data_IF_034844047680
#
_entry.id   IF_034844047680
#
_cell.length_a   1.000
_cell.length_b   1.000
_cell.length_c   1.000
_cell.angle_alpha   90.00
_cell.angle_beta   90.00
_cell.angle_gamma   90.00
#
_symmetry.space_group_name_H-M   'P 1'
#
loop_
_entity.id
_entity.type
_entity.pdbx_description
1 polymer ?
#
# COMPACT_ATOMS: atom_id res chain seq x y z
N UNK A 1 -29.60 -10.00 26.23
CA UNK A 1 -28.97 -9.12 26.38
C UNK A 1 -27.48 -8.76 26.19
N UNK A 2 -26.63 -9.41 26.86
CA UNK A 2 -25.21 -9.71 26.01
C UNK A 2 -24.99 -9.31 24.71
N UNK A 3 -25.56 -10.42 23.86
CA UNK A 3 -25.56 -9.93 22.14
C UNK A 3 -25.83 -8.92 21.66
N UNK A 4 -27.13 -8.12 22.15
CA UNK A 4 -27.56 -7.29 21.64
C UNK A 4 -26.80 -5.86 22.22
N UNK A 5 -25.97 -5.97 23.34
CA UNK A 5 -25.24 -4.90 23.66
C UNK A 5 -23.97 -5.39 22.49
N UNK A 6 -23.15 -6.13 22.32
CA UNK A 6 -22.04 -6.74 21.73
C UNK A 6 -22.15 -6.14 20.25
N UNK A 7 -23.53 -6.16 19.68
CA UNK A 7 -23.61 -5.92 18.30
C UNK A 7 -24.58 -4.32 18.49
N UNK A 8 -25.15 -3.73 19.44
CA UNK A 8 -25.11 -2.03 19.37
C UNK A 8 -23.89 -1.69 19.66
N UNK A 9 -22.61 -2.42 20.15
CA UNK A 9 -21.58 -1.84 20.62
C UNK A 9 -20.57 -1.21 19.10
N UNK A 10 -20.53 -3.07 18.39
CA UNK A 10 -20.15 -2.92 17.50
C UNK A 10 -20.34 -2.55 16.36
N UNK A 11 -22.28 -2.32 16.01
CA UNK A 11 -22.74 -1.34 15.28
C UNK A 11 -22.43 0.42 15.29
N UNK A 12 -22.36 0.99 16.78
CA UNK A 12 -22.17 2.07 17.11
C UNK A 12 -20.75 2.46 17.13
N UNK A 13 -19.31 1.65 17.19
CA UNK A 13 -18.01 1.80 16.64
C UNK A 13 -17.97 1.76 15.05
N UNK A 14 -18.71 1.14 14.69
CA UNK A 14 -18.83 0.83 12.93
C UNK A 14 -19.24 2.39 12.27
N UNK A 15 -20.06 3.02 13.03
CA UNK A 15 -20.42 4.30 12.46
C UNK A 15 -19.82 5.32 12.75
N UNK A 16 -18.89 5.34 14.25
CA UNK A 16 -17.85 5.92 14.50
C UNK A 16 -16.54 5.95 13.66
N UNK A 17 -15.98 4.86 13.28
CA UNK A 17 -14.61 4.72 12.89
C UNK A 17 -14.77 3.68 11.48
N UNK A 18 -15.50 3.80 11.12
CA UNK A 18 -15.74 2.85 9.46
C UNK A 18 -14.70 4.17 8.64
N UNK A 19 -14.40 5.29 8.64
CA UNK A 19 -13.93 6.43 8.04
C UNK A 19 -12.48 5.34 7.62
N UNK A 20 -11.43 5.37 8.35
CA UNK A 20 -10.04 4.75 8.38
C UNK A 20 -10.55 3.01 7.27
N UNK A 21 -10.89 2.39 7.47
CA UNK A 21 -11.60 1.20 7.03
C UNK A 21 -11.96 1.70 5.76
N UNK A 22 -12.66 2.06 5.30
CA UNK A 22 -13.42 2.44 4.20
C UNK A 22 -12.26 3.22 3.11
N UNK A 23 -11.24 4.15 3.48
CA UNK A 23 -10.27 4.37 3.11
C UNK A 23 -8.89 3.34 2.80
N UNK A 24 -9.06 2.38 3.76
CA UNK A 24 -7.78 1.42 3.73
C UNK A 24 -8.80 0.31 3.14
N UNK A 25 -9.66 0.06 2.17
CA UNK A 25 -10.45 -0.82 1.55
C UNK A 25 -10.67 -0.10 0.10
N UNK A 26 -10.46 0.94 0.12
CA UNK A 26 -10.37 2.14 -1.18
C UNK A 26 -9.12 2.00 -1.49
N UNK A 27 -8.21 1.99 -0.99
CA UNK A 27 -6.71 2.15 -1.34
C UNK A 27 -6.00 0.44 -2.28
N UNK A 28 -7.32 -0.61 -1.73
CA UNK A 28 -7.03 -2.00 -2.64
C UNK A 28 -7.75 -1.48 -3.76
N UNK A 29 -9.32 -1.54 -3.72
CA UNK A 29 -10.09 -1.90 -4.82
C UNK A 29 -9.82 -0.95 -5.52
N UNK A 30 -9.21 0.56 -5.63
CA UNK A 30 -9.33 1.72 -6.58
C UNK A 30 -8.13 1.21 -7.91
N UNK A 31 -6.54 0.48 -6.99
CA UNK A 31 -6.14 -0.34 -7.72
C UNK A 31 -6.02 -1.57 -8.63
N UNK A 32 -6.49 -2.20 -7.75
CA UNK A 32 -6.56 -3.86 -8.17
C UNK A 32 -7.20 -3.62 -9.63
N UNK A 33 -8.16 -3.17 -10.61
CA UNK A 33 -8.74 -3.48 -11.49
C UNK A 33 -7.86 -3.07 -12.47
N UNK A 34 -7.46 -1.62 -12.74
CA UNK A 34 -6.34 -1.23 -13.44
C UNK A 34 -4.73 -2.27 -13.28
N UNK A 35 -4.66 -3.05 -12.42
CA UNK A 35 -3.85 -3.91 -12.31
C UNK A 35 -4.07 -4.92 -13.16
N UNK A 36 -4.98 -5.35 -13.09
CA UNK A 36 -5.33 -6.79 -13.75
C UNK A 36 -5.69 -6.78 -14.93
N UNK A 37 -6.14 -5.00 -15.35
CA UNK A 37 -6.61 -4.78 -16.91
C UNK A 37 -5.02 -4.80 -17.48
N UNK A 38 -4.34 -3.92 -16.76
CA UNK A 38 -2.50 -4.09 -17.21
C UNK A 38 -2.15 -5.52 -18.33
N UNK A 39 -2.28 -6.74 -16.77
CA UNK A 39 -2.31 -7.65 -17.34
C UNK A 39 -2.59 -8.81 -18.38
N UNK A 40 -3.77 -8.68 -18.21
CA UNK A 40 -5.27 -9.06 -19.34
C UNK A 40 -4.74 -8.56 -20.80
N UNK A 41 -5.06 -7.17 -20.55
CA UNK A 41 -4.56 -6.90 -21.88
C UNK A 41 -3.29 -6.31 -22.40
N UNK A 42 -2.36 -6.84 -21.71
CA UNK A 42 -0.67 -7.01 -22.67
C UNK A 42 -0.83 -7.13 -24.07
N UNK A 43 -1.29 -8.27 -24.39
CA UNK A 43 -0.69 -8.81 -25.71
C UNK A 43 -2.08 -8.06 -27.33
N UNK A 44 -2.71 -6.97 -26.67
CA UNK A 44 -3.33 -6.08 -27.74
C UNK A 44 -3.15 -5.77 -28.74
N UNK A 45 -2.24 -5.17 -28.30
CA UNK A 45 -1.74 -3.80 -29.04
C UNK A 45 -0.29 -3.21 -28.07
N UNK A 46 0.58 -2.57 -28.87
CA UNK A 46 1.56 -1.41 -28.34
C UNK A 46 1.21 -0.24 -27.56
N UNK A 47 -0.15 0.26 -28.05
CA UNK A 47 -0.85 1.37 -27.60
C UNK A 47 -1.78 0.83 -26.93
N UNK A 48 -2.68 -0.51 -26.49
CA UNK A 48 -3.10 -0.92 -25.58
C UNK A 48 -2.60 -0.83 -24.05
N UNK A 49 -1.33 -1.47 -24.46
CA UNK A 49 -0.39 -1.84 -23.64
C UNK A 49 0.24 -0.76 -22.58
N UNK A 50 0.59 0.45 -23.54
CA UNK A 50 1.16 1.85 -23.00
C UNK A 50 0.23 2.56 -22.01
N UNK A 51 -1.31 2.32 -22.45
CA UNK A 51 -2.57 3.26 -21.72
C UNK A 51 -2.76 2.36 -20.54
N UNK A 52 -2.64 0.85 -20.57
CA UNK A 52 -3.52 0.30 -18.98
C UNK A 52 -1.78 0.36 -18.40
N UNK A 53 -0.90 0.11 -18.91
CA UNK A 53 0.53 0.23 -18.09
C UNK A 53 0.49 1.88 -17.53
N UNK A 54 -0.07 2.82 -18.07
CA UNK A 54 0.00 3.88 -17.16
C UNK A 54 -1.14 4.13 -16.13
N UNK A 55 -2.02 3.53 -16.70
CA UNK A 55 -3.33 3.35 -15.83
C UNK A 55 -2.73 2.51 -14.21
N UNK A 56 -1.95 1.08 -14.63
CA UNK A 56 -1.49 0.84 -12.77
C UNK A 56 -0.68 1.21 -12.27
N UNK A 57 0.27 2.23 -13.05
CA UNK A 57 1.48 2.60 -12.57
C UNK A 57 0.74 4.02 -11.86
N UNK A 58 -0.11 4.67 -12.66
CA UNK A 58 -0.68 5.99 -12.06
C UNK A 58 -1.87 6.00 -10.76
N UNK A 59 -2.61 4.38 -10.46
CA UNK A 59 -3.34 3.96 -9.57
C UNK A 59 -3.06 3.54 -8.54
N UNK A 60 -2.03 3.27 -7.90
CA UNK A 60 -0.47 2.98 -7.35
C UNK A 60 -0.58 3.86 -6.24
N UNK A 61 -0.21 5.31 -6.98
CA UNK A 61 0.16 6.14 -6.35
C UNK A 61 -1.61 6.86 -5.72
N UNK A 62 -2.83 6.95 -6.48
CA UNK A 62 -3.98 7.10 -6.11
C UNK A 62 -4.02 6.30 -4.60
N UNK A 63 -3.84 5.05 -4.94
CA UNK A 63 -4.48 4.19 -3.64
C UNK A 63 -3.47 4.65 -2.21
N UNK A 64 -2.07 5.07 -2.51
CA UNK A 64 -1.15 5.11 -1.57
C UNK A 64 -1.75 6.45 -0.41
N UNK A 65 -2.40 7.26 -1.02
CA UNK A 65 -3.01 7.99 -0.86
C UNK A 65 -3.88 8.32 0.63
N UNK A 66 -4.64 7.23 -0.04
CA UNK A 66 -6.07 6.95 0.45
C UNK A 66 -5.61 5.96 1.78
N UNK A 67 -4.62 5.34 1.81
CA UNK A 67 -3.54 4.36 2.55
C UNK A 67 -2.96 5.01 3.66
N UNK A 68 -2.59 6.14 3.37
CA UNK A 68 -1.66 7.23 4.25
C UNK A 68 -3.01 7.65 5.30
N UNK A 69 -3.82 8.29 4.64
CA UNK A 69 -5.05 8.46 5.51
C UNK A 69 -5.54 7.74 6.33
N UNK A 70 -5.56 6.56 5.73
CA UNK A 70 -6.31 5.69 7.00
C UNK A 70 -5.21 4.74 8.15
N UNK A 71 -3.92 4.91 7.87
CA UNK A 71 -2.62 4.91 8.85
C UNK A 71 -2.69 6.05 10.18
N UNK A 72 -2.65 7.06 9.07
CA UNK A 72 -2.91 8.31 10.37
C UNK A 72 -3.70 8.64 11.40
N UNK A 73 -4.86 8.22 10.63
CA UNK A 73 -6.17 8.60 11.44
C UNK A 73 -6.15 8.09 12.58
N UNK A 74 -5.60 7.12 13.59
CA UNK A 74 -5.26 6.74 14.96
C UNK A 74 -4.10 7.33 15.42
N UNK A 75 -3.36 8.05 15.10
CA UNK A 75 -1.71 8.36 15.17
C UNK A 75 -1.63 10.03 15.30
N UNK A 76 -2.23 10.72 13.98
CA UNK A 76 -1.88 11.77 14.09
C UNK A 76 -2.89 12.54 14.40
N UNK A 77 -2.59 13.68 14.99
CA UNK A 77 -3.81 14.18 15.20
C UNK A 77 -4.41 15.05 13.81
N UNK A 78 -5.54 15.51 13.90
CA UNK A 78 -6.18 15.94 12.60
C UNK A 78 -5.44 16.80 11.48
N UNK A 79 -4.77 17.66 11.61
CA UNK A 79 -4.07 18.70 11.25
C UNK A 79 -2.84 17.67 10.63
N UNK A 80 -2.21 16.96 11.22
CA UNK A 80 -0.98 16.45 10.72
C UNK A 80 -1.33 15.12 9.67
N UNK A 81 -2.28 14.34 10.05
CA UNK A 81 -3.15 13.77 9.31
C UNK A 81 -3.29 14.60 8.10
N UNK A 82 -4.16 15.19 8.00
CA UNK A 82 -4.17 16.10 6.21
C UNK A 82 -3.04 16.74 5.86
N UNK A 83 -1.90 16.60 6.65
CA UNK A 83 -0.83 17.72 6.21
C UNK A 83 0.09 16.13 5.67
N UNK A 84 -0.14 14.91 6.01
CA UNK A 84 0.95 13.77 5.68
C UNK A 84 0.13 13.15 4.80
N UNK A 85 -0.83 13.29 4.41
CA UNK A 85 -2.07 13.14 3.45
C UNK A 85 -2.25 14.28 2.46
N UNK A 86 -1.70 15.34 2.27
CA UNK A 86 -1.21 16.16 1.36
C UNK A 86 -0.22 16.27 1.00
N UNK A 87 0.84 15.35 1.70
CA UNK A 87 2.42 15.33 1.23
C UNK A 87 2.30 13.97 0.05
N UNK A 88 1.42 12.86 0.49
CA UNK A 88 1.20 11.62 0.05
C UNK A 88 0.46 11.86 -2.14
N UNK A 89 -0.23 12.82 -1.00
CA UNK A 89 -0.86 13.51 -2.55
C UNK A 89 -0.31 14.17 -3.76
N UNK A 90 0.48 15.17 -3.06
CA UNK A 90 1.68 16.14 -4.18
C UNK A 90 2.45 15.28 -4.37
N UNK A 91 3.46 14.07 -3.99
CA UNK A 91 4.16 12.94 -4.32
C UNK A 91 3.20 12.11 -5.22
N UNK A 92 2.07 11.71 -5.27
CA UNK A 92 1.20 10.66 -6.52
C UNK A 92 1.23 12.06 -7.61
N UNK A 93 1.21 13.13 -7.42
CA UNK A 93 0.52 13.99 -8.58
C UNK A 93 1.39 13.97 -8.85
N UNK A 94 2.81 14.23 -8.45
CA UNK A 94 4.33 14.39 -9.07
C UNK A 94 5.01 13.24 -10.14
N UNK A 95 4.22 11.99 -9.60
CA UNK A 95 4.54 10.66 -10.05
C UNK A 95 3.57 10.49 -11.33
N UNK A 96 2.44 10.50 -10.99
CA UNK A 96 1.60 10.89 -11.93
C UNK A 96 1.52 11.53 -13.78
N UNK A 97 2.25 12.74 -13.11
CA UNK A 97 2.40 13.37 -14.28
C UNK A 97 3.80 12.85 -15.14
N UNK A 98 4.43 12.49 -14.35
CA UNK A 98 5.89 11.62 -14.91
C UNK A 98 5.52 10.34 -15.59
N UNK A 99 4.37 9.74 -15.15
CA UNK A 99 3.33 8.33 -15.78
C UNK A 99 3.10 8.69 -17.35
N UNK A 100 2.36 9.85 -16.99
CA UNK A 100 1.44 9.97 -17.98
C UNK A 100 2.51 10.92 -19.75
N UNK A 101 3.80 11.16 -19.18
CA UNK A 101 4.53 11.73 -20.14
C UNK A 101 5.24 10.09 -20.70
N UNK A 102 5.02 8.64 -20.79
CA UNK A 102 5.39 7.76 -20.92
C UNK A 102 4.66 7.36 -22.62
N UNK A 103 5.86 6.96 -23.39
CA UNK A 103 6.04 7.06 -24.79
C UNK A 103 6.04 5.32 -25.18
N UNK A 104 4.98 5.13 -26.07
CA UNK A 104 5.29 3.71 -27.07
C UNK A 104 6.20 2.99 -26.71
N UNK A 105 6.56 1.67 -26.26
CA UNK A 105 7.91 0.99 -26.73
C UNK A 105 9.01 2.04 -25.67
N UNK A 106 8.56 2.71 -24.55
CA UNK A 106 10.22 2.56 -23.72
C UNK A 106 9.60 1.98 -22.39
N UNK A 107 10.95 2.04 -22.19
CA UNK A 107 11.16 0.93 -21.19
C UNK A 107 11.10 1.85 -19.83
N UNK A 108 10.09 1.18 -19.07
CA UNK A 108 10.15 1.44 -17.75
C UNK A 108 11.89 1.79 -16.59
N UNK A 109 12.30 3.10 -16.48
CA UNK A 109 13.48 2.99 -15.76
C UNK A 109 13.05 2.91 -14.54
N UNK A 110 13.04 1.13 -13.76
CA UNK A 110 12.59 0.66 -12.67
C UNK A 110 13.24 1.49 -11.31
N UNK A 111 14.45 1.73 -11.49
CA UNK A 111 14.78 2.88 -10.53
C UNK A 111 14.05 3.92 -10.11
N UNK A 112 14.09 4.88 -11.15
CA UNK A 112 13.22 6.12 -10.83
C UNK A 112 11.72 5.67 -10.23
N UNK A 113 11.24 4.76 -10.65
CA UNK A 113 9.74 4.34 -10.33
C UNK A 113 10.32 3.81 -9.01
N UNK A 114 11.15 3.01 -8.39
CA UNK A 114 10.81 2.31 -7.06
C UNK A 114 11.40 3.13 -6.48
N UNK A 115 12.12 4.81 -7.00
CA UNK A 115 12.62 6.09 -5.80
C UNK A 115 10.94 6.57 -5.71
N UNK A 116 10.17 7.00 -6.57
CA UNK A 116 8.92 6.90 -6.46
C UNK A 116 8.03 6.60 -5.39
N UNK A 117 8.26 5.17 -5.36
CA UNK A 117 7.60 4.23 -4.75
C UNK A 117 7.90 4.64 -3.41
N UNK A 118 9.03 4.18 -3.37
CA UNK A 118 9.83 4.58 -2.07
C UNK A 118 9.59 5.78 -1.23
N UNK A 119 9.67 6.92 -1.47
CA UNK A 119 9.16 8.21 -1.24
C UNK A 119 7.55 8.04 -0.81
N UNK A 120 6.81 7.12 -0.97
CA UNK A 120 5.34 7.12 -0.63
C UNK A 120 5.28 6.54 0.36
N UNK A 121 5.93 5.37 0.10
CA UNK A 121 5.98 4.47 1.29
C UNK A 121 6.41 4.69 2.38
N UNK A 122 7.51 5.83 2.37
CA UNK A 122 7.93 6.42 3.73
C UNK A 122 6.87 7.46 4.30
N UNK A 123 6.17 8.02 3.40
CA UNK A 123 5.10 9.02 3.96
C UNK A 123 3.83 8.01 4.75
N UNK A 124 3.34 7.16 4.44
CA UNK A 124 2.43 6.14 4.59
C UNK A 124 3.13 5.35 6.08
N UNK A 125 4.30 4.72 5.70
CA UNK A 125 4.85 3.88 7.11
C UNK A 125 5.62 4.78 8.63
N UNK A 126 5.23 6.42 7.74
CA UNK A 126 5.79 7.25 8.89
C UNK A 126 4.45 7.13 10.41
N UNK A 127 3.40 7.73 10.66
CA UNK A 127 2.53 6.83 11.08
C UNK A 127 2.75 5.23 12.19
N UNK A 128 3.24 4.29 11.02
CA UNK A 128 3.11 3.08 12.01
C UNK A 128 4.48 2.96 12.60
N UNK A 129 5.86 3.39 12.04
CA UNK A 129 6.68 3.66 12.53
C UNK A 129 6.87 4.66 13.74
N UNK A 130 6.29 5.53 13.88
CA UNK A 130 5.90 6.36 14.93
C UNK A 130 5.43 5.67 16.07
N UNK A 131 4.26 5.18 16.15
CA UNK A 131 3.18 4.94 17.22
C UNK A 131 3.97 3.01 17.61
N UNK A 132 5.08 2.65 16.88
CA UNK A 132 5.77 1.07 17.10
C UNK A 132 7.12 1.56 18.22
N UNK A 133 7.09 2.69 17.88
CA UNK A 133 8.83 3.85 18.77
C UNK A 133 7.84 3.99 19.79
N UNK A 134 6.88 4.56 19.59
CA UNK A 134 6.00 4.94 21.27
C UNK A 134 5.36 4.14 22.27
N UNK A 135 4.95 3.28 21.46
CA UNK A 135 4.72 1.64 22.32
C UNK A 135 5.55 1.02 22.95
N UNK A 136 6.41 0.92 22.03
CA UNK A 136 7.58 0.31 22.83
C UNK A 136 8.50 1.25 23.69
N UNK A 137 8.31 2.70 24.00
CA UNK A 137 8.96 3.52 25.05
C UNK A 137 7.66 3.10 26.00
N UNK A 138 6.63 2.76 26.16
CA UNK A 138 5.64 3.40 26.70
C UNK A 138 5.77 1.44 27.39
N UNK A 139 4.95 0.75 27.06
CA UNK A 139 4.89 -0.96 27.54
C UNK A 139 5.88 -1.45 27.49
N UNK A 140 7.27 -1.09 26.97
CA UNK A 140 8.92 -2.07 27.18
C UNK A 140 8.38 -3.30 26.54
N UNK A 141 7.62 -3.31 25.70
CA UNK A 141 7.12 -4.99 25.08
C UNK A 141 7.09 -5.06 23.40
N UNK A 142 7.02 -5.25 22.72
CA UNK A 142 6.38 -5.50 21.25
C UNK A 142 4.99 -5.62 21.40
N UNK A 143 4.45 -4.70 20.63
CA UNK A 143 3.16 -4.40 20.64
C UNK A 143 2.65 -4.65 19.05
N UNK A 144 1.08 -4.73 18.47
CA UNK A 144 0.71 -5.27 17.58
C UNK A 144 1.38 -4.11 16.33
N UNK A 145 1.48 -2.71 16.85
CA UNK A 145 2.17 -1.65 15.77
C UNK A 145 3.73 -2.08 15.24
N UNK A 146 4.56 -2.77 16.25
CA UNK A 146 5.57 -3.05 16.08
C UNK A 146 5.76 -4.25 15.04
N UNK A 147 4.58 -5.32 15.07
CA UNK A 147 4.97 -6.29 13.98
C UNK A 147 4.28 -5.91 13.17
N UNK A 148 3.05 -5.44 12.93
CA UNK A 148 2.51 -4.52 11.61
C UNK A 148 3.75 -3.80 10.47
N UNK A 149 4.34 -2.92 11.46
CA UNK A 149 5.40 -2.07 10.99
C UNK A 149 6.67 -3.12 10.06
N UNK A 150 7.24 -4.00 11.09
CA UNK A 150 8.23 -4.50 10.34
C UNK A 150 7.48 -5.94 9.55
N UNK A 151 6.37 -6.42 9.54
CA UNK A 151 5.73 -7.29 8.93
C UNK A 151 5.51 -5.71 7.18
N UNK A 152 5.07 -5.41 7.50
CA UNK A 152 4.47 -4.44 6.36
C UNK A 152 5.99 -3.89 5.52
N UNK A 153 7.06 -3.23 6.45
CA UNK A 153 8.05 -3.05 5.58
C UNK A 153 9.16 -4.08 5.07
N UNK A 154 9.31 -5.37 5.81
CA UNK A 154 9.89 -6.57 5.40
C UNK A 154 9.03 -7.26 4.08
N UNK A 155 7.77 -7.23 3.97
CA UNK A 155 6.86 -7.43 2.89
C UNK A 155 7.40 -6.61 1.70
N UNK A 156 7.09 -4.89 1.71
CA UNK A 156 7.42 -4.49 0.77
C UNK A 156 9.10 -4.41 0.30
N UNK A 157 9.92 -4.85 1.15
CA UNK A 157 11.54 -4.73 0.69
C UNK A 157 11.37 -6.01 -0.17
N UNK A 158 11.00 -6.86 0.23
CA UNK A 158 10.89 -8.54 -0.93
C UNK A 158 10.47 -8.28 -2.04
N UNK A 159 9.30 -7.74 -1.86
CA UNK A 159 8.37 -7.02 -3.39
C UNK A 159 9.31 -6.01 -3.86
N UNK A 160 9.94 -5.21 -3.54
CA UNK A 160 11.04 -4.22 -4.59
C UNK A 160 12.24 -4.47 -5.08
N UNK A 161 12.91 -5.88 -4.10
CA UNK A 161 13.95 -6.48 -3.86
C UNK A 161 13.63 -7.58 -5.18
N UNK A 162 12.62 -7.94 -5.77
CA UNK A 162 12.59 -9.33 -6.14
C UNK A 162 12.33 -8.51 -7.30
N UNK A 163 11.26 -7.14 -7.64
CA UNK A 163 10.43 -6.97 -8.95
C UNK A 163 11.73 -5.90 -9.64
N UNK A 164 12.98 -5.23 -8.81
CA UNK A 164 13.90 -4.66 -9.26
C UNK A 164 15.16 -5.69 -9.61
N UNK A 165 15.40 -6.12 -9.00
CA UNK A 165 16.50 -7.65 -9.57
C UNK A 165 15.65 -8.92 -10.50
N UNK A 166 14.70 -8.82 -10.37
CA UNK A 166 13.77 -9.62 -11.30
C UNK A 166 14.25 -11.58 -10.79
N UNK A 167 14.21 -11.13 -9.37
CA UNK A 167 14.46 -12.32 -8.73
C UNK A 167 12.85 -13.22 -8.60
N UNK A 168 13.26 -14.73 -8.67
CA UNK A 168 14.32 -15.56 -8.74
C UNK A 168 14.21 -15.84 -10.45
N UNK A 169 13.84 -15.22 -11.11
CA UNK A 169 13.39 -15.51 -12.98
C UNK A 169 15.15 -14.81 -13.15
N UNK A 170 15.69 -14.02 -12.95
CA UNK A 170 17.16 -13.73 -13.48
C UNK A 170 18.30 -14.86 -12.74
N UNK A 171 17.68 -15.37 -11.53
CA UNK A 171 18.49 -16.96 -11.39
C UNK A 171 18.61 -18.26 -12.13
N UNK A 172 17.51 -18.49 -11.53
CA UNK A 172 16.71 -19.43 -12.69
C UNK A 172 16.32 -19.11 -13.98
N UNK A 173 16.69 -18.63 -15.36
CA UNK A 173 15.83 -18.72 -16.39
C UNK A 173 14.88 -19.60 -16.22
N UNK A 174 13.66 -19.81 -16.97
CA UNK A 174 12.72 -20.29 -17.74
C UNK A 174 12.22 -21.43 -16.64
N UNK A 175 12.59 -21.40 -15.44
CA UNK A 175 12.00 -21.97 -13.94
C UNK A 175 10.63 -21.50 -13.49
N UNK A 176 10.47 -20.49 -13.54
CA UNK A 176 9.58 -19.32 -12.57
C UNK A 176 8.63 -18.90 -13.65
N UNK A 177 8.73 -19.17 -14.63
CA UNK A 177 8.09 -18.45 -16.31
C UNK A 177 6.32 -18.46 -15.35
N UNK A 178 5.44 -19.95 -14.84
CA UNK A 178 4.10 -19.86 -14.99
C UNK A 178 3.65 -19.38 -13.69
N UNK A 179 4.94 -20.03 -12.84
CA UNK A 179 4.55 -19.30 -11.23
C UNK A 179 6.03 -19.43 -10.12
N UNK A 180 5.56 -17.93 -9.18
CA UNK A 180 6.58 -17.18 -8.70
C UNK A 180 7.15 -16.25 -9.40
N UNK A 181 7.04 -16.05 -10.56
CA UNK A 181 7.95 -15.09 -10.84
C UNK A 181 8.28 -13.83 -10.00
N UNK A 182 9.40 -12.92 -9.99
CA UNK A 182 9.24 -12.07 -9.66
C UNK A 182 8.45 -11.40 -9.79
N UNK A 183 7.60 -10.80 -10.42
CA UNK A 183 6.41 -9.77 -10.68
C UNK A 183 5.10 -10.37 -9.52
N UNK A 184 4.76 -11.92 -9.69
CA UNK A 184 3.99 -12.22 -8.99
C UNK A 184 4.45 -12.16 -7.18
N UNK A 185 5.76 -12.17 -7.03
CA UNK A 185 6.38 -12.13 -5.90
C UNK A 185 6.10 -10.72 -5.51
N UNK A 186 6.29 -9.63 -6.43
CA UNK A 186 5.92 -8.83 -5.54
C UNK A 186 4.52 -8.08 -5.55
N UNK A 187 3.61 -8.62 -6.47
CA UNK A 187 2.10 -8.71 -6.10
C UNK A 187 1.91 -9.08 -4.61
N UNK A 188 2.32 -10.59 -4.25
CA UNK A 188 1.88 -11.18 -3.18
C UNK A 188 2.51 -10.50 -1.66
N UNK A 189 3.73 -9.99 -1.85
CA UNK A 189 4.37 -8.92 -1.03
C UNK A 189 3.33 -7.88 -0.70
N UNK A 190 3.04 -7.08 -1.61
CA UNK A 190 2.13 -5.84 -1.36
C UNK A 190 1.03 -6.34 -0.44
N UNK A 191 0.29 -7.38 -1.03
CA UNK A 191 -0.58 -7.57 -0.49
C UNK A 191 -0.64 -8.40 1.21
N UNK A 192 0.65 -9.01 1.58
CA UNK A 192 0.92 -9.17 2.75
C UNK A 192 1.24 -7.87 3.56
N UNK A 193 1.84 -6.66 2.94
CA UNK A 193 1.88 -5.72 3.09
C UNK A 193 0.48 -4.68 3.77
N UNK A 194 -0.45 -5.20 3.05
CA UNK A 194 -1.91 -4.38 3.19
C UNK A 194 -2.72 -5.39 4.88
N UNK A 195 -2.12 -6.78 4.57
CA UNK A 195 -2.53 -7.25 5.86
C UNK A 195 -2.18 -6.96 7.01
N UNK A 196 -0.83 -6.57 6.82
CA UNK A 196 -0.13 -5.38 8.64
C UNK A 196 -0.44 -4.51 8.57
N UNK A 197 -0.79 -3.61 7.05
CA UNK A 197 -1.14 -2.11 7.40
C UNK A 197 -3.01 -2.00 8.04
N UNK A 198 -3.78 -2.91 7.61
CA UNK A 198 -5.36 -3.74 8.25
C UNK A 198 -5.13 -3.57 9.56
N UNK A 199 -4.14 -5.15 9.84
CA UNK A 199 -3.90 -5.17 11.59
C UNK A 199 -3.60 -3.58 12.36
N UNK A 200 -2.78 -2.98 11.75
CA UNK A 200 -2.25 -1.59 13.04
C UNK A 200 -3.89 -0.48 12.38
N UNK A 201 -4.36 -0.46 11.59
CA UNK A 201 -5.78 0.15 11.68
C UNK A 201 -6.34 -0.27 12.68
N UNK A 202 -6.74 -1.93 12.40
CA UNK A 202 -7.51 -2.54 13.53
C UNK A 202 -7.11 -2.35 15.18
N UNK A 203 -6.07 -2.79 15.55
CA UNK A 203 -5.62 -2.04 16.62
C UNK A 203 -5.67 -0.47 17.01
N UNK A 204 -5.49 0.16 16.28
CA UNK A 204 -5.78 2.13 16.11
C UNK A 204 -7.22 1.87 16.86
N UNK A 205 -8.58 1.80 16.01
CA UNK A 205 -9.93 1.41 16.59
C UNK A 205 -10.06 1.14 17.93
N UNK A 206 -9.40 -0.24 17.97
CA UNK A 206 -9.48 -0.76 19.13
C UNK A 206 -9.58 -0.01 20.51
N UNK A 207 -8.35 0.44 20.63
CA UNK A 207 -7.27 1.63 21.04
C UNK A 207 -8.36 2.72 21.58
N UNK A 208 -9.21 3.02 20.80
CA UNK A 208 -9.78 4.60 20.77
C UNK A 208 -10.95 4.35 21.30
N UNK A 209 -11.89 2.80 21.89
CA UNK A 209 -12.74 2.62 21.91
C UNK A 209 -12.70 2.35 23.58
#
# INVERSE_FOLDING_TARGET
>A
MILASIVSTAALTLTNYSLPFIMLWFSAVVHMPFSVGYHLFLPISPATYNRWRKLDLAFIFVASAFLTFALDYFVLPWWGTLVNTATAVAISAIAIVQISRLQIGQTLQRATHCAFLGSIIAVYLFPMCYRAIEDVRIYRRVTVPVWSTLGAFLSLLVGAVSYVYVIPNACIPEAFDMLRSSHQIMHMSILCAHVMEFCFVLYGCKRAL
#
